data_IF_446659514568
#
_entry.id   IF_446659514568
#
_cell.length_a   1.000
_cell.length_b   1.000
_cell.length_c   1.000
_cell.angle_alpha   90.00
_cell.angle_beta   90.00
_cell.angle_gamma   90.00
#
_symmetry.space_group_name_H-M   'P 1'
#
loop_
_entity.id
_entity.type
_entity.pdbx_description
1 polymer ?
#
# COMPACT_ATOMS: atom_id res chain seq x y z
N UNK A 1 -24.21 27.02 -17.57
CA UNK A 1 -22.99 26.07 -17.92
C UNK A 1 -23.21 25.10 -17.44
N UNK A 2 -23.22 23.59 -18.13
CA UNK A 2 -23.55 22.55 -18.19
C UNK A 2 -22.03 22.07 -17.44
N UNK A 3 -21.84 21.30 -16.74
CA UNK A 3 -20.15 20.67 -16.47
C UNK A 3 -20.15 19.27 -17.51
N UNK A 4 -19.80 19.27 -18.28
CA UNK A 4 -18.95 18.65 -19.25
C UNK A 4 -18.11 17.82 -18.43
N UNK A 5 -18.11 16.96 -17.91
CA UNK A 5 -17.21 16.00 -17.11
C UNK A 5 -16.66 15.06 -18.52
N UNK A 6 -15.17 15.53 -19.08
CA UNK A 6 -14.82 14.99 -19.89
C UNK A 6 -14.51 13.83 -19.68
N UNK A 7 -14.88 12.53 -20.27
CA UNK A 7 -14.70 11.42 -19.72
C UNK A 7 -13.24 11.20 -20.79
N UNK A 8 -12.39 11.47 -19.76
CA UNK A 8 -11.52 10.64 -19.51
C UNK A 8 -11.19 9.76 -19.43
N UNK A 9 -10.85 8.95 -20.22
CA UNK A 9 -11.04 7.52 -20.51
C UNK A 9 -10.59 6.53 -19.51
N UNK A 10 -10.97 5.63 -18.97
CA UNK A 10 -10.17 5.08 -17.54
C UNK A 10 -8.89 4.83 -18.27
N UNK A 11 -7.73 5.34 -17.87
CA UNK A 11 -6.79 4.59 -17.79
C UNK A 11 -6.89 3.37 -16.73
N UNK A 12 -6.25 2.39 -16.61
CA UNK A 12 -6.19 1.64 -15.67
C UNK A 12 -4.78 2.49 -14.71
N UNK A 13 -5.30 2.84 -13.69
CA UNK A 13 -4.64 3.52 -12.45
C UNK A 13 -3.49 2.36 -12.32
N UNK A 14 -2.72 2.16 -12.61
CA UNK A 14 -1.72 1.01 -12.64
C UNK A 14 -1.80 1.35 -10.93
N UNK A 15 -1.47 0.16 -10.23
CA UNK A 15 -1.34 0.38 -8.91
C UNK A 15 -0.36 1.30 -8.45
N UNK A 16 -0.64 2.54 -8.18
CA UNK A 16 0.52 4.04 -7.54
C UNK A 16 0.95 2.98 -6.24
N UNK A 17 1.60 1.95 -6.06
CA UNK A 17 2.36 1.63 -5.43
C UNK A 17 3.37 2.78 -4.35
N UNK A 18 2.64 3.01 -3.20
CA UNK A 18 3.20 4.08 -2.27
C UNK A 18 4.40 4.90 -2.77
N UNK A 19 4.65 5.78 -3.29
CA UNK A 19 6.45 5.83 -3.12
C UNK A 19 6.98 5.84 -1.93
N UNK A 20 7.54 4.68 -1.93
CA UNK A 20 8.85 4.73 -0.42
C UNK A 20 9.62 5.83 -0.56
N UNK A 21 9.13 6.74 0.49
CA UNK A 21 10.04 7.37 1.45
C UNK A 21 10.93 6.63 2.20
N UNK A 22 12.25 6.35 1.62
CA UNK A 22 13.29 6.01 1.82
C UNK A 22 14.14 6.91 2.38
N UNK A 23 13.47 7.02 3.45
CA UNK A 23 14.19 8.44 4.77
C UNK A 23 14.99 7.28 5.88
N UNK A 24 16.16 7.03 5.68
CA UNK A 24 17.70 7.10 6.19
C UNK A 24 18.63 6.47 5.59
N UNK A 25 19.34 6.98 4.69
CA UNK A 25 20.39 6.40 4.07
C UNK A 25 21.75 6.41 5.76
N UNK A 26 21.27 4.87 5.67
CA UNK A 26 22.76 4.46 6.64
C UNK A 26 23.09 3.11 5.85
N UNK A 27 24.21 3.49 5.08
CA UNK A 27 25.19 2.96 4.75
C UNK A 27 25.66 1.81 5.62
N UNK A 28 24.85 0.52 5.36
CA UNK A 28 25.41 -0.71 5.89
C UNK A 28 26.20 -1.17 4.89
N UNK A 29 27.06 -1.51 5.44
CA UNK A 29 28.78 -1.87 5.00
C UNK A 29 28.45 -3.39 4.82
N UNK A 30 28.81 -4.10 2.89
CA UNK A 30 28.30 -5.14 3.21
C UNK A 30 28.59 -5.94 3.81
N UNK A 31 27.86 -6.73 4.71
CA UNK A 31 28.88 -8.24 5.85
C UNK A 31 29.32 -9.27 4.72
N UNK A 32 30.24 -9.21 4.77
CA UNK A 32 31.11 -10.22 3.83
C UNK A 32 30.97 -11.87 4.87
N UNK A 33 29.85 -12.77 4.15
CA UNK A 33 29.44 -13.82 4.87
C UNK A 33 30.79 -14.82 4.72
N UNK A 34 31.96 -14.52 6.20
CA UNK A 34 32.96 -15.32 6.58
C UNK A 34 32.43 -16.49 6.90
N UNK A 35 32.53 -17.81 6.12
CA UNK A 35 32.31 -18.89 6.80
C UNK A 35 33.36 -19.06 7.76
N UNK A 36 33.11 -19.72 8.46
CA UNK A 36 34.51 -20.13 10.32
C UNK A 36 34.24 -21.43 10.30
N UNK A 37 35.39 -22.12 10.14
CA UNK A 37 35.86 -23.56 9.98
C UNK A 37 35.49 -24.17 10.99
N UNK A 38 34.58 -25.28 11.43
CA UNK A 38 34.47 -25.95 13.16
C UNK A 38 35.59 -25.42 14.05
N UNK A 39 36.84 -26.03 13.36
CA UNK A 39 37.92 -26.56 14.49
C UNK A 39 38.33 -23.79 14.88
N UNK A 40 37.66 -23.23 14.31
CA UNK A 40 37.85 -22.12 14.63
C UNK A 40 36.94 -21.29 15.21
N UNK A 41 35.60 -21.99 15.52
CA UNK A 41 34.38 -21.21 16.47
C UNK A 41 34.59 -21.53 18.02
N UNK A 42 35.98 -20.07 18.25
CA UNK A 42 35.63 -19.65 19.54
C UNK A 42 34.59 -19.18 20.10
N UNK A 43 34.29 -19.02 21.25
CA UNK A 43 33.81 -18.47 22.76
C UNK A 43 32.87 -17.18 21.78
N UNK A 44 33.66 -16.53 21.24
CA UNK A 44 33.42 -15.29 21.24
C UNK A 44 32.60 -15.29 19.52
N UNK A 45 32.63 -16.43 18.74
CA UNK A 45 31.99 -16.64 17.47
C UNK A 45 30.40 -16.54 17.84
N UNK A 46 30.25 -17.56 18.97
CA UNK A 46 28.96 -18.02 19.43
C UNK A 46 28.30 -17.30 20.17
N UNK A 47 28.65 -16.28 21.01
CA UNK A 47 28.28 -15.24 21.40
C UNK A 47 27.73 -14.42 20.35
N UNK A 48 28.29 -14.00 19.30
CA UNK A 48 28.04 -13.19 18.25
C UNK A 48 26.66 -13.82 17.59
N UNK A 49 26.96 -14.79 17.50
CA UNK A 49 26.16 -16.16 16.52
C UNK A 49 24.69 -16.12 17.25
N UNK A 50 24.43 -15.88 18.61
CA UNK A 50 22.98 -15.85 19.69
C UNK A 50 23.09 -14.50 19.66
N UNK A 51 23.65 -13.32 19.82
CA UNK A 51 23.29 -11.93 19.42
C UNK A 51 22.29 -11.98 17.88
N UNK A 52 23.25 -11.97 17.01
CA UNK A 52 22.72 -12.39 15.77
C UNK A 52 21.06 -12.77 15.00
N UNK A 53 20.79 -14.10 15.65
CA UNK A 53 20.05 -14.95 15.44
C UNK A 53 18.45 -13.92 16.92
N UNK A 54 18.98 -13.52 17.38
CA UNK A 54 17.89 -12.36 18.35
C UNK A 54 17.53 -11.43 17.82
N UNK A 55 18.83 -10.86 17.24
CA UNK A 55 18.25 -9.53 15.92
C UNK A 55 17.90 -10.13 14.94
N UNK A 56 17.99 -11.04 14.43
CA UNK A 56 16.96 -11.92 12.83
C UNK A 56 16.22 -11.85 13.54
N UNK A 57 15.48 -12.40 14.72
CA UNK A 57 14.35 -12.57 14.75
C UNK A 57 13.37 -11.18 15.24
N UNK A 58 14.21 -10.24 15.72
CA UNK A 58 13.35 -9.12 16.07
C UNK A 58 12.89 -8.37 14.51
N UNK A 59 13.85 -7.93 13.84
CA UNK A 59 13.93 -8.10 12.28
C UNK A 59 12.72 -8.50 11.95
N UNK A 60 12.61 -9.60 11.94
CA UNK A 60 11.66 -10.23 11.12
C UNK A 60 9.95 -9.91 11.86
N UNK A 61 9.45 -9.84 12.86
CA UNK A 61 8.82 -9.22 13.80
C UNK A 61 8.44 -7.99 13.36
N UNK A 62 9.49 -6.87 13.15
CA UNK A 62 9.34 -5.85 13.06
C UNK A 62 9.22 -5.65 12.25
N UNK A 63 9.40 -6.52 10.63
CA UNK A 63 8.79 -6.11 9.30
C UNK A 63 7.31 -6.37 8.94
N UNK A 64 7.13 -7.98 9.94
CA UNK A 64 5.71 -8.08 9.95
C UNK A 64 4.70 -7.39 10.64
N UNK A 65 4.90 -6.92 11.32
CA UNK A 65 4.50 -5.60 11.81
C UNK A 65 4.02 -4.69 10.99
N UNK A 66 4.60 -4.40 10.29
CA UNK A 66 5.04 -3.42 9.46
C UNK A 66 3.89 -3.80 8.09
N UNK A 67 4.14 -5.02 7.28
CA UNK A 67 3.26 -5.97 6.71
C UNK A 67 2.18 -5.99 7.10
N UNK A 68 1.10 -6.52 7.97
CA UNK A 68 0.40 -6.49 8.52
C UNK A 68 -0.40 -5.27 9.05
N UNK A 69 0.42 -4.22 9.69
CA UNK A 69 -0.39 -2.91 9.17
C UNK A 69 -0.77 -2.24 7.91
N UNK A 70 0.24 -2.72 6.72
CA UNK A 70 -0.08 -2.11 5.56
C UNK A 70 -1.26 -2.70 4.70
N UNK A 71 -1.40 -4.16 5.20
CA UNK A 71 -2.39 -5.17 4.64
C UNK A 71 -3.28 -4.51 5.13
N UNK A 72 -3.78 -4.07 6.64
CA UNK A 72 -4.87 -3.64 7.40
C UNK A 72 -5.35 -2.33 6.95
N UNK A 73 -4.30 -1.77 6.44
CA UNK A 73 -4.79 -0.32 6.04
C UNK A 73 -5.33 -0.28 4.31
N UNK A 74 -4.56 -1.10 3.84
CA UNK A 74 -5.17 -0.94 2.46
C UNK A 74 -6.72 -2.22 2.17
N UNK A 75 -6.86 -2.76 3.25
CA UNK A 75 -8.21 -3.53 3.02
C UNK A 75 -9.19 -2.46 3.60
N UNK A 76 -8.70 -1.60 4.54
CA UNK A 76 -10.02 -0.45 4.91
C UNK A 76 -10.22 0.30 4.03
N UNK A 77 -8.89 1.07 2.69
CA UNK A 77 -8.99 1.90 2.38
C UNK A 77 -10.09 1.52 0.66
N UNK A 78 -9.58 0.25 0.40
CA UNK A 78 -10.34 -0.74 -0.57
C UNK A 78 -11.84 -0.96 -0.22
N UNK A 79 -12.36 -0.81 0.73
CA UNK A 79 -13.76 -1.06 1.48
C UNK A 79 -14.61 0.65 1.33
N UNK A 80 -13.47 1.76 1.90
CA UNK A 80 -13.71 2.33 1.88
C UNK A 80 -14.45 3.28 0.35
N UNK A 81 -13.25 2.97 -0.63
CA UNK A 81 -13.66 3.06 -2.05
C UNK A 81 -14.54 2.67 -2.72
N UNK A 82 -15.02 1.54 -2.38
CA UNK A 82 -16.07 0.58 -2.77
C UNK A 82 -17.87 1.65 -2.61
N UNK A 83 -17.59 1.83 -1.17
CA UNK A 83 -18.59 2.58 -0.30
C UNK A 83 -19.29 3.70 -0.99
N UNK A 84 -18.04 4.39 -1.53
CA UNK A 84 -17.95 5.61 -2.22
C UNK A 84 -18.46 5.89 -3.44
N UNK A 85 -17.68 4.39 -4.11
CA UNK A 85 -18.31 4.33 -5.58
C UNK A 85 -19.93 3.70 -5.63
N UNK A 86 -20.16 3.36 -5.07
CA UNK A 86 -21.60 3.16 -4.92
C UNK A 86 -22.73 4.13 -4.61
N UNK A 87 -22.26 5.34 -3.52
CA UNK A 87 -22.34 6.45 -3.19
C UNK A 87 -22.89 6.81 -4.79
N UNK A 88 -21.60 7.14 -5.10
CA UNK A 88 -21.26 7.80 -6.37
C UNK A 88 -22.00 7.47 -7.22
N UNK A 89 -22.33 5.97 -7.81
CA UNK A 89 -23.21 5.57 -8.56
C UNK A 89 -25.01 5.99 -8.78
N UNK A 90 -25.27 5.58 -7.44
CA UNK A 90 -26.63 6.01 -6.85
C UNK A 90 -27.08 7.48 -6.92
N UNK A 91 -26.10 8.45 -7.03
CA UNK A 91 -26.18 9.84 -7.00
C UNK A 91 -26.27 10.21 -8.65
N UNK A 92 -25.69 9.86 -9.05
CA UNK A 92 -25.17 9.64 -10.37
C UNK A 92 -27.08 9.28 -11.49
N UNK A 93 -27.49 7.70 -11.25
CA UNK A 93 -28.81 7.38 -11.49
C UNK A 93 -29.73 8.45 -11.25
N UNK A 94 -29.63 8.96 -10.27
CA UNK A 94 -30.81 9.88 -9.22
C UNK A 94 -30.68 11.37 -10.58
N UNK A 95 -29.39 11.80 -10.54
CA UNK A 95 -28.96 12.78 -11.40
C UNK A 95 -29.91 12.64 -12.84
N UNK A 96 -29.27 11.46 -13.55
CA UNK A 96 -29.61 11.44 -14.53
C UNK A 96 -31.29 10.78 -14.74
N UNK A 97 -31.86 10.50 -13.05
CA UNK A 97 -33.20 10.63 -13.75
C UNK A 97 -34.34 11.78 -13.60
N UNK A 98 -33.30 12.86 -13.02
CA UNK A 98 -33.27 14.53 -13.19
C UNK A 98 -33.97 14.81 -14.14
N UNK A 99 -32.75 14.55 -14.71
CA UNK A 99 -32.17 15.30 -16.17
C UNK A 99 -33.28 14.93 -17.30
N UNK A 100 -33.93 13.27 -17.50
CA UNK A 100 -34.81 12.90 -18.16
C UNK A 100 -36.39 13.35 -17.72
N UNK A 101 -36.47 14.06 -16.83
CA UNK A 101 -37.81 14.55 -16.36
C UNK A 101 -37.58 15.57 -16.65
N UNK A 102 -36.85 16.74 -16.59
CA UNK A 102 -36.19 18.12 -16.86
C UNK A 102 -36.63 18.07 -18.31
N UNK A 103 -36.05 17.21 -18.85
CA UNK A 103 -36.29 17.23 -20.59
C UNK A 103 -37.78 17.15 -21.37
N UNK A 104 -38.31 16.54 -20.56
CA UNK A 104 -39.67 16.78 -21.37
C UNK A 104 -40.45 18.17 -21.01
N UNK A 105 -39.66 19.05 -20.30
CA UNK A 105 -40.37 20.74 -19.93
C UNK A 105 -39.61 21.70 -20.71
N UNK A 106 -38.43 20.88 -21.12
CA UNK A 106 -37.28 22.49 -21.82
C UNK A 106 -38.16 22.37 -23.22
N UNK A 107 -39.04 21.33 -23.96
CA UNK A 107 -39.18 21.38 -25.62
C UNK A 107 -40.19 21.95 -25.52
N UNK A 108 -41.06 23.25 -23.98
CA UNK A 108 -42.14 23.78 -24.62
C UNK A 108 -42.16 25.34 -24.56
#
# INVERSE_FOLDING_TARGET
>A
MPYVTSLASAQPSSPQSPVRSLSSNKTTKPCVIVFVDDSAKDDKYWQRRKKNNVAAKRSRDARRVKENQIAMRAAFLEKQNDTLREKYEEIMKENQALIERLSKYENV
#
